data_IF_564511406496
#
_entry.id   IF_564511406496
#
_cell.length_a   1.000
_cell.length_b   1.000
_cell.length_c   1.000
_cell.angle_alpha   90.00
_cell.angle_beta   90.00
_cell.angle_gamma   90.00
#
_symmetry.space_group_name_H-M   'P 1'
#
loop_
_entity.id
_entity.type
_entity.pdbx_description
1 polymer ?
#
# COMPACT_ATOMS: atom_id res chain seq x y z
N UNK A 1 -8.00 17.31 11.80
CA UNK A 1 -7.20 17.48 12.33
C UNK A 1 -5.87 18.34 11.58
N UNK A 2 -5.11 18.64 11.79
CA UNK A 2 -4.17 19.27 11.53
C UNK A 2 -3.37 18.58 10.38
N UNK A 3 -3.38 18.97 8.90
CA UNK A 3 -2.46 18.23 8.21
C UNK A 3 -0.77 17.85 8.46
N UNK A 4 -0.29 16.52 9.00
CA UNK A 4 0.55 16.57 9.54
C UNK A 4 1.16 16.01 8.23
N UNK A 5 2.54 16.83 7.83
CA UNK A 5 3.18 16.50 7.19
C UNK A 5 4.44 15.05 7.57
N UNK A 6 4.56 14.14 6.18
CA UNK A 6 5.61 13.38 6.43
C UNK A 6 7.07 13.66 7.35
N UNK A 7 7.22 13.50 8.38
CA UNK A 7 8.50 13.90 9.06
C UNK A 7 9.58 12.64 8.39
N UNK A 8 11.00 13.23 8.08
CA UNK A 8 12.05 12.74 8.27
C UNK A 8 13.07 12.21 9.57
N UNK A 9 13.10 11.08 9.69
CA UNK A 9 14.26 10.51 10.86
C UNK A 9 15.51 10.86 10.40
N UNK A 10 15.38 10.37 9.26
CA UNK A 10 17.08 10.05 8.53
C UNK A 10 16.84 10.90 7.15
N UNK A 11 18.10 10.95 6.53
CA UNK A 11 18.31 11.18 5.11
C UNK A 11 17.82 12.90 4.70
N UNK A 12 17.23 12.35 3.37
CA UNK A 12 16.43 13.78 2.91
C UNK A 12 15.71 12.74 1.82
N UNK A 13 14.69 14.21 1.00
CA UNK A 13 13.42 13.36 0.35
C UNK A 13 14.36 12.90 -0.75
N UNK A 14 13.75 12.16 -1.60
CA UNK A 14 13.81 11.67 -3.31
C UNK A 14 14.13 13.34 -4.03
N UNK A 15 14.72 13.10 -5.29
CA UNK A 15 15.16 14.23 -6.25
C UNK A 15 15.58 13.72 -7.68
N UNK A 16 16.17 12.74 -7.44
CA UNK A 16 16.59 11.99 -8.68
C UNK A 16 15.76 10.59 -8.75
N UNK A 17 15.61 10.16 -10.14
CA UNK A 17 14.59 9.13 -10.28
C UNK A 17 15.03 7.49 -9.83
N UNK A 18 15.60 7.16 -9.42
CA UNK A 18 16.61 5.90 -9.05
C UNK A 18 16.62 5.65 -7.25
N UNK A 19 15.60 7.39 -6.81
CA UNK A 19 16.09 7.34 -5.51
C UNK A 19 14.70 7.03 -4.55
N UNK A 20 14.97 6.31 -3.19
CA UNK A 20 13.83 6.07 -2.64
C UNK A 20 13.79 6.40 -1.17
N UNK A 21 12.66 6.49 -0.76
CA UNK A 21 12.22 7.37 0.88
C UNK A 21 11.35 5.74 1.58
N UNK A 22 12.09 5.34 2.37
CA UNK A 22 11.27 4.46 2.99
C UNK A 22 10.35 4.73 4.52
N UNK A 23 9.41 3.99 4.68
CA UNK A 23 8.19 4.02 5.77
C UNK A 23 9.37 3.10 7.13
N UNK A 24 9.25 3.41 8.19
CA UNK A 24 9.54 3.19 9.71
C UNK A 24 9.78 1.71 9.83
N UNK A 25 8.70 0.99 9.22
CA UNK A 25 8.99 -0.46 9.65
C UNK A 25 9.68 -1.17 8.74
N UNK A 26 9.59 -0.54 7.29
CA UNK A 26 10.36 -1.01 6.01
C UNK A 26 11.74 -1.07 6.28
N UNK A 27 12.34 0.04 6.79
CA UNK A 27 13.58 0.22 7.14
C UNK A 27 14.09 -0.67 8.27
N UNK A 28 13.43 -0.72 9.49
CA UNK A 28 13.24 -1.37 10.59
C UNK A 28 13.53 -3.13 10.33
N UNK A 29 12.38 -3.68 9.46
CA UNK A 29 12.16 -4.73 9.38
C UNK A 29 13.22 -5.63 8.70
N UNK A 30 13.42 -4.83 7.68
CA UNK A 30 14.42 -4.96 5.87
C UNK A 30 15.92 -5.06 6.89
N UNK A 31 15.99 -4.09 8.01
CA UNK A 31 17.24 -3.97 8.12
C UNK A 31 18.02 -2.76 6.81
N UNK A 32 17.22 -1.86 6.30
CA UNK A 32 17.48 -0.95 5.07
C UNK A 32 18.20 0.43 6.01
N UNK A 33 19.48 0.62 5.63
CA UNK A 33 19.98 1.75 6.06
C UNK A 33 19.85 2.79 4.92
N UNK A 34 20.68 4.07 4.90
CA UNK A 34 21.01 5.42 4.03
C UNK A 34 21.97 4.78 2.96
N UNK A 35 21.89 4.90 1.82
CA UNK A 35 23.11 4.57 0.72
C UNK A 35 22.54 3.11 0.37
N UNK A 36 22.33 2.34 0.81
CA UNK A 36 21.72 0.92 0.58
C UNK A 36 20.62 1.09 -0.63
N UNK A 37 21.47 -0.48 -1.34
CA UNK A 37 20.88 -0.53 -2.73
C UNK A 37 19.13 -1.08 -2.17
N UNK A 38 18.21 -0.76 -2.93
CA UNK A 38 16.74 -1.27 -3.20
C UNK A 38 16.34 -1.82 -4.55
N UNK A 39 16.29 -2.61 -4.68
CA UNK A 39 15.42 -3.79 -5.88
C UNK A 39 13.79 -4.23 -5.61
N UNK A 40 13.45 -3.72 -6.41
CA UNK A 40 11.61 -3.87 -6.27
C UNK A 40 11.43 -5.11 -7.14
N UNK A 41 10.45 -5.68 -6.79
CA UNK A 41 9.54 -6.80 -7.29
C UNK A 41 8.13 -6.86 -7.29
N UNK A 42 7.64 -7.62 -8.37
CA UNK A 42 5.88 -7.97 -8.19
C UNK A 42 6.14 -9.02 -7.71
N UNK A 43 4.96 -9.28 -6.76
CA UNK A 43 4.19 -10.42 -6.13
C UNK A 43 4.94 -11.14 -5.04
N UNK A 44 4.63 -11.97 -4.63
CA UNK A 44 5.16 -12.93 -3.26
C UNK A 44 6.20 -13.70 -3.54
N UNK A 45 7.41 -13.26 -4.13
CA UNK A 45 8.56 -13.76 -3.89
C UNK A 45 8.82 -15.37 -4.17
N UNK A 46 7.87 -16.61 -5.00
CA UNK A 46 8.55 -17.53 -5.25
C UNK A 46 8.85 -17.49 -6.93
N UNK A 47 8.50 -16.95 -7.50
CA UNK A 47 9.04 -16.79 -9.30
C UNK A 47 9.61 -15.78 -9.54
N UNK A 48 10.92 -15.88 -9.45
CA UNK A 48 12.35 -14.48 -9.80
C UNK A 48 11.99 -13.66 -10.60
N UNK A 49 11.10 -14.14 -11.33
CA UNK A 49 11.37 -13.81 -13.19
C UNK A 49 10.86 -12.30 -13.12
N UNK A 50 10.26 -11.47 -12.07
CA UNK A 50 9.89 -10.33 -12.46
C UNK A 50 10.67 -9.21 -11.41
N UNK A 51 11.57 -9.15 -10.93
CA UNK A 51 12.64 -8.47 -10.22
C UNK A 51 13.14 -7.42 -11.11
N UNK A 52 13.46 -6.14 -10.57
CA UNK A 52 13.78 -5.01 -11.36
C UNK A 52 15.33 -4.89 -10.78
N UNK A 53 16.18 -6.09 -11.23
CA UNK A 53 17.72 -5.56 -10.58
C UNK A 53 18.53 -5.04 -11.10
N UNK A 54 18.19 -4.28 -12.70
CA UNK A 54 18.59 -3.48 -13.46
C UNK A 54 18.74 -2.14 -13.06
N UNK A 55 17.45 -1.99 -12.35
CA UNK A 55 16.77 -0.68 -11.89
C UNK A 55 16.91 -0.42 -10.77
N UNK A 56 18.06 -0.53 -9.84
CA UNK A 56 17.78 -0.58 -8.07
C UNK A 56 17.86 0.87 -7.58
N UNK A 57 16.95 0.97 -6.71
CA UNK A 57 16.97 2.65 -5.88
C UNK A 57 17.94 2.45 -5.13
N UNK A 58 18.68 3.89 -4.68
CA UNK A 58 19.53 4.42 -3.59
C UNK A 58 18.01 4.83 -2.30
N UNK A 59 18.50 4.17 -1.66
CA UNK A 59 18.04 4.86 -0.39
C UNK A 59 18.19 5.75 0.13
N UNK A 60 17.84 7.09 0.13
CA UNK A 60 18.14 9.03 0.57
C UNK A 60 17.45 9.01 2.00
N UNK A 61 16.27 8.25 1.81
CA UNK A 61 15.66 8.57 3.46
C UNK A 61 14.82 7.66 4.26
N UNK A 62 14.76 8.14 5.28
CA UNK A 62 13.83 7.24 6.02
C UNK A 62 12.86 7.85 6.92
N UNK A 63 11.58 7.92 6.58
CA UNK A 63 10.21 8.55 7.52
C UNK A 63 10.43 8.12 9.01
N UNK A 64 9.96 9.41 9.91
CA UNK A 64 9.95 9.22 11.10
C UNK A 64 8.33 8.24 10.75
N UNK A 65 8.19 7.61 12.32
CA UNK A 65 6.75 6.53 13.09
C UNK A 65 6.17 7.65 12.77
N UNK A 66 4.98 7.26 11.82
CA UNK A 66 3.61 8.04 11.45
C UNK A 66 2.35 7.01 12.07
N UNK A 67 2.25 5.89 12.54
CA UNK A 67 1.39 4.94 13.02
C UNK A 67 0.30 4.31 11.85
N UNK A 68 0.71 4.58 10.32
CA UNK A 68 -0.14 4.49 9.23
C UNK A 68 0.70 3.74 8.65
N UNK A 69 -0.51 3.05 7.42
CA UNK A 69 0.45 2.59 6.40
C UNK A 69 1.72 2.38 5.70
N UNK A 70 1.98 4.10 5.74
CA UNK A 70 2.97 4.89 5.35
C UNK A 70 4.45 4.30 5.61
N UNK A 71 4.46 3.56 7.42
CA UNK A 71 5.37 3.01 7.63
C UNK A 71 6.03 1.68 7.16
N UNK A 72 4.73 1.45 6.21
CA UNK A 72 4.94 0.05 5.75
C UNK A 72 5.25 0.01 4.07
N UNK A 73 5.49 1.29 3.67
CA UNK A 73 5.53 1.42 2.53
C UNK A 73 6.67 2.19 1.87
N UNK A 74 7.14 1.85 0.74
CA UNK A 74 8.77 2.30 -0.24
C UNK A 74 7.74 3.37 -0.77
N UNK A 75 8.43 4.71 -0.99
CA UNK A 75 8.31 5.69 -1.69
C UNK A 75 9.39 5.98 -2.68
N UNK A 76 8.49 6.35 -3.80
CA UNK A 76 9.83 6.21 -5.50
C UNK A 76 8.86 7.52 -6.22
N UNK A 77 10.22 8.50 -6.92
CA UNK A 77 9.19 9.34 -7.88
C UNK A 77 8.11 8.22 -9.03
N UNK A 78 7.48 9.35 -9.04
CA UNK A 78 6.62 8.64 -10.66
C UNK A 78 7.53 8.28 -11.79
N UNK A 79 8.38 9.06 -12.14
CA UNK A 79 9.61 8.64 -12.96
C UNK A 79 10.10 7.28 -12.39
N UNK A 80 10.35 6.96 -11.68
CA UNK A 80 10.92 6.20 -11.10
C UNK A 80 10.00 4.61 -11.20
N UNK A 81 9.23 4.91 -10.85
CA UNK A 81 7.80 3.92 -11.13
C UNK A 81 7.65 3.59 -13.17
N UNK A 82 7.30 4.83 -13.86
CA UNK A 82 7.64 4.94 -15.09
C UNK A 82 9.01 4.23 -15.98
N UNK A 83 10.17 4.24 -15.35
CA UNK A 83 11.32 3.79 -15.88
C UNK A 83 11.47 2.26 -15.59
N UNK A 84 10.73 1.58 -14.35
CA UNK A 84 10.87 0.06 -14.39
C UNK A 84 9.81 -0.65 -15.10
N UNK A 85 9.24 0.25 -15.48
CA UNK A 85 7.98 -0.79 -16.92
C UNK A 85 8.54 0.07 -18.55
N UNK A 86 9.60 0.37 -18.64
CA UNK A 86 9.55 0.28 -20.01
C UNK A 86 9.74 -0.01 -20.68
N UNK A 87 10.14 -1.66 -20.51
CA UNK A 87 10.10 -2.49 -21.55
C UNK A 87 9.00 -3.57 -21.09
N UNK A 88 7.88 -3.02 -20.65
CA UNK A 88 6.52 -3.85 -20.27
C UNK A 88 5.54 -3.23 -21.65
N UNK A 89 4.57 -4.30 -21.58
CA UNK A 89 3.53 -4.16 -22.68
C UNK A 89 2.28 -5.06 -22.50
N UNK A 90 0.96 -4.38 -22.07
CA UNK A 90 -0.01 -4.82 -21.40
C UNK A 90 0.21 -5.20 -20.05
N UNK A 91 1.36 -4.76 -19.12
CA UNK A 91 1.29 -5.81 -17.90
C UNK A 91 2.29 -6.66 -17.91
N UNK A 92 3.22 -6.78 -18.63
CA UNK A 92 4.10 -8.23 -18.56
C UNK A 92 5.39 -7.39 -19.65
N UNK A 93 6.39 -7.96 -19.06
CA UNK A 93 7.53 -7.90 -20.02
C UNK A 93 8.11 -8.20 -21.51
N UNK A 94 8.56 -7.37 -22.45
CA UNK A 94 8.55 -8.08 -23.47
C UNK A 94 9.34 -9.50 -23.71
N UNK A 95 9.15 -10.19 -24.11
CA UNK A 95 9.84 -11.79 -24.43
C UNK A 95 11.20 -11.37 -25.20
N UNK A 96 12.35 -11.65 -24.89
CA UNK A 96 13.23 -11.51 -25.72
C UNK A 96 13.75 -10.13 -25.88
N UNK A 97 13.20 -9.70 -25.12
CA UNK A 97 14.07 -7.98 -25.62
C UNK A 97 15.06 -7.98 -23.97
N UNK A 98 15.79 -7.45 -25.11
CA UNK A 98 17.11 -6.30 -23.71
C UNK A 98 16.33 -5.93 -22.68
N UNK A 99 16.60 -6.10 -21.62
CA UNK A 99 16.29 -5.32 -19.93
C UNK A 99 16.88 -4.23 -20.09
N UNK A 100 16.34 -2.59 -20.23
CA UNK A 100 16.71 -1.40 -19.97
C UNK A 100 17.35 -1.21 -18.51
N UNK A 101 18.73 -0.34 -18.93
CA UNK A 101 19.32 -0.64 -17.76
C UNK A 101 19.08 0.85 -17.35
N UNK A 102 19.11 1.29 -15.81
CA UNK A 102 18.99 2.37 -15.02
C UNK A 102 19.44 4.03 -15.84
N UNK A 103 20.56 3.67 -16.65
CA UNK A 103 21.72 4.56 -17.30
C UNK A 103 20.71 5.17 -18.79
N UNK A 104 20.22 3.55 -19.07
CA UNK A 104 19.26 4.38 -20.44
C UNK A 104 17.73 4.81 -19.78
N UNK A 105 17.20 4.00 -19.10
CA UNK A 105 16.00 4.32 -18.77
C UNK A 105 16.55 6.08 -18.54
N UNK A 106 17.05 6.73 -17.59
CA UNK A 106 16.81 7.93 -17.22
C UNK A 106 16.99 9.31 -18.78
N UNK A 107 17.62 8.18 -19.91
CA UNK A 107 17.66 9.25 -21.40
C UNK A 107 15.95 9.33 -21.75
N UNK A 108 15.25 8.52 -21.33
CA UNK A 108 14.30 8.54 -22.05
C UNK A 108 12.85 9.42 -21.36
N UNK A 109 11.95 10.02 -22.11
CA UNK A 109 11.11 10.81 -21.55
C UNK A 109 10.38 9.80 -20.54
N UNK A 110 10.12 9.95 -19.29
CA UNK A 110 9.75 9.07 -17.70
C UNK A 110 8.33 9.67 -17.24
N UNK A 111 7.97 11.25 -17.87
CA UNK A 111 6.69 11.56 -17.75
C UNK A 111 5.32 10.50 -17.87
N UNK A 112 5.35 10.05 -16.49
CA UNK A 112 3.82 9.37 -17.10
C UNK A 112 2.73 9.43 -17.43
N UNK A 113 1.92 8.75 -18.30
CA UNK A 113 0.62 8.75 -19.01
C UNK A 113 -0.51 8.79 -18.30
N UNK A 114 -0.04 7.83 -16.88
CA UNK A 114 -1.26 7.10 -16.08
C UNK A 114 -0.94 7.36 -14.44
N UNK A 115 -2.00 7.55 -13.77
CA UNK A 115 -1.32 6.80 -12.36
C UNK A 115 -2.84 6.28 -11.71
N UNK A 116 -2.49 5.23 -10.91
CA UNK A 116 -3.21 4.41 -10.94
C UNK A 116 -4.39 4.70 -9.03
N UNK A 117 -4.01 5.74 -8.37
CA UNK A 117 -4.38 6.79 -7.47
C UNK A 117 -3.78 8.53 -7.09
N UNK A 118 -4.92 9.09 -7.04
CA UNK A 118 -4.16 10.53 -6.42
C UNK A 118 -4.77 10.49 -4.95
N UNK A 119 -4.06 11.16 -3.71
CA UNK A 119 -4.53 11.67 -2.56
C UNK A 119 -4.46 13.14 -2.74
N UNK A 120 -5.92 13.19 -2.14
CA UNK A 120 -6.78 15.00 -2.18
C UNK A 120 -7.41 15.55 -1.22
N UNK A 121 -6.37 15.97 -1.03
CA UNK A 121 -6.12 17.31 0.39
C UNK A 121 -7.17 18.48 -0.15
N UNK A 122 -8.61 18.57 0.90
CA UNK A 122 -9.13 19.53 0.54
C UNK A 122 -9.04 20.31 1.85
N UNK A 123 -8.91 21.53 1.51
CA UNK A 123 -8.95 23.01 2.50
C UNK A 123 -10.46 22.87 3.21
N UNK A 124 -11.05 22.58 2.88
CA UNK A 124 -12.64 22.51 3.28
C UNK A 124 -13.37 21.15 3.74
N UNK A 125 -13.25 21.10 4.89
CA UNK A 125 -13.99 19.67 5.20
C UNK A 125 -15.42 19.56 4.60
N UNK A 126 -16.27 20.22 4.56
CA UNK A 126 -17.65 20.44 4.38
C UNK A 126 -17.77 20.03 2.64
N UNK A 127 -16.60 20.39 1.60
CA UNK A 127 -16.77 19.83 0.55
C UNK A 127 -16.52 18.25 0.46
N UNK A 128 -16.17 17.67 0.94
CA UNK A 128 -15.76 16.17 1.01
C UNK A 128 -16.93 15.48 0.10
N UNK A 129 -18.26 15.39 0.76
CA UNK A 129 -18.77 14.91 -0.02
C UNK A 129 -19.58 15.49 -1.86
N UNK A 130 -19.38 16.57 -2.10
CA UNK A 130 -19.72 17.42 -3.03
C UNK A 130 -18.30 16.88 -4.00
N UNK A 131 -17.09 17.10 -3.65
CA UNK A 131 -16.41 16.68 -4.45
C UNK A 131 -16.31 15.02 -4.85
N UNK A 132 -16.99 14.01 -3.70
CA UNK A 132 -17.23 12.55 -4.19
C UNK A 132 -17.92 13.01 -5.47
N UNK A 133 -19.02 13.23 -5.20
CA UNK A 133 -20.65 13.27 -6.22
C UNK A 133 -19.77 13.51 -7.24
N UNK A 134 -18.87 14.93 -7.14
CA UNK A 134 -18.47 15.31 -8.50
C UNK A 134 -17.67 14.43 -9.69
N UNK A 135 -16.85 13.45 -8.72
CA UNK A 135 -15.89 13.00 -9.32
C UNK A 135 -16.37 11.68 -9.90
N UNK A 136 -17.54 10.97 -8.93
CA UNK A 136 -18.21 9.31 -9.31
C UNK A 136 -19.18 9.88 -10.51
N UNK A 137 -19.40 11.08 -10.68
CA UNK A 137 -20.35 11.45 -11.97
C UNK A 137 -19.36 11.99 -13.29
N UNK A 138 -18.07 11.41 -13.41
CA UNK A 138 -17.44 12.37 -14.23
C UNK A 138 -17.37 11.07 -15.25
N UNK A 139 -17.90 11.42 -16.41
CA UNK A 139 -18.43 10.48 -17.38
C UNK A 139 -17.14 10.30 -18.54
N UNK A 140 -16.05 11.01 -19.14
CA UNK A 140 -15.20 11.25 -19.62
C UNK A 140 -14.02 9.76 -19.03
N UNK A 141 -13.92 9.91 -18.04
CA UNK A 141 -13.09 8.51 -17.46
C UNK A 141 -13.77 7.86 -16.08
N UNK A 142 -13.48 6.44 -15.97
CA UNK A 142 -13.81 5.74 -14.80
C UNK A 142 -13.42 6.03 -13.28
N UNK A 143 -13.69 7.08 -12.89
CA UNK A 143 -13.08 7.79 -11.56
C UNK A 143 -13.63 7.33 -10.91
N UNK A 144 -13.45 7.16 -9.70
CA UNK A 144 -13.62 6.82 -7.95
C UNK A 144 -12.93 7.64 -6.95
N UNK A 145 -14.11 8.23 -6.58
CA UNK A 145 -13.48 8.75 -5.27
C UNK A 145 -14.04 8.36 -4.12
N UNK A 146 -12.86 7.74 -3.08
CA UNK A 146 -13.01 6.88 -2.31
C UNK A 146 -12.80 8.10 -0.79
N UNK A 147 -14.04 7.65 0.14
CA UNK A 147 -13.12 8.29 1.26
C UNK A 147 -12.84 7.56 2.25
N UNK A 148 -11.07 7.35 2.72
CA UNK A 148 -11.65 6.29 3.43
C UNK A 148 -11.65 6.24 4.83
N UNK A 149 -12.00 7.16 5.62
CA UNK A 149 -12.67 6.89 6.97
C UNK A 149 -13.83 6.41 6.86
N UNK A 150 -14.61 6.33 6.15
CA UNK A 150 -16.10 5.95 5.55
C UNK A 150 -16.03 4.33 5.26
N UNK A 151 -14.90 4.09 3.95
CA UNK A 151 -14.23 2.46 3.79
C UNK A 151 -14.07 1.92 5.30
N UNK A 152 -13.00 2.39 6.17
CA UNK A 152 -12.58 1.78 7.04
C UNK A 152 -13.61 1.29 7.95
N UNK A 153 -14.89 2.32 8.35
CA UNK A 153 -16.01 2.35 9.17
C UNK A 153 -17.13 1.22 8.46
N UNK A 154 -17.27 0.79 7.19
CA UNK A 154 -17.37 -0.07 6.76
C UNK A 154 -17.17 -1.63 6.88
N UNK A 155 -15.72 -1.03 6.76
CA UNK A 155 -14.76 -2.65 7.09
C UNK A 155 -15.15 -3.26 8.42
N UNK A 156 -15.10 -2.21 9.58
CA UNK A 156 -15.02 -2.40 10.90
C UNK A 156 -16.33 -2.66 11.65
N UNK A 157 -17.41 -2.81 10.47
CA UNK A 157 -19.16 -2.74 10.70
C UNK A 157 -19.35 -4.52 10.32
N UNK A 158 -18.61 -4.98 9.30
CA UNK A 158 -18.02 -6.03 8.91
C UNK A 158 -17.75 -7.02 9.79
N UNK A 159 -16.25 -6.46 10.64
CA UNK A 159 -15.87 -7.28 11.15
C UNK A 159 -16.72 -7.20 12.63
N UNK A 160 -17.27 -6.14 12.76
CA UNK A 160 -18.17 -6.36 14.31
C UNK A 160 -19.00 -7.34 14.35
N UNK A 161 -19.79 -7.40 13.08
CA UNK A 161 -20.72 -8.56 12.70
C UNK A 161 -20.15 -10.24 12.58
N UNK A 162 -19.26 -10.22 12.17
CA UNK A 162 -18.50 -11.57 12.53
C UNK A 162 -18.30 -12.16 14.03
N UNK A 163 -17.64 -10.56 14.74
CA UNK A 163 -17.16 -10.72 15.89
C UNK A 163 -18.50 -11.63 16.94
N UNK A 164 -19.55 -11.07 16.65
CA UNK A 164 -20.74 -10.63 17.27
C UNK A 164 -21.33 -12.58 16.91
N UNK A 165 -21.33 -12.87 15.71
CA UNK A 165 -21.33 -14.35 15.45
C UNK A 165 -20.59 -15.58 16.06
N UNK A 166 -19.52 -15.08 16.22
CA UNK A 166 -18.49 -16.20 17.08
C UNK A 166 -18.95 -15.89 18.53
N UNK A 167 -18.97 -15.16 18.61
CA UNK A 167 -19.83 -14.56 20.51
C UNK A 167 -20.98 -15.52 20.25
N UNK A 168 -21.70 -15.41 19.94
CA UNK A 168 -22.93 -16.31 20.13
C UNK A 168 -22.72 -17.48 20.02
N UNK A 169 -22.15 -18.24 18.96
CA UNK A 169 -21.56 -19.45 18.78
C UNK A 169 -20.62 -19.96 19.83
N UNK A 170 -19.96 -19.37 20.39
CA UNK A 170 -19.30 -19.67 21.50
C UNK A 170 -20.26 -19.55 23.03
N UNK A 171 -20.97 -18.78 22.92
CA UNK A 171 -21.96 -19.00 24.26
C UNK A 171 -22.69 -20.32 23.89
N UNK A 172 -23.44 -20.66 22.69
CA UNK A 172 -23.87 -21.65 22.47
C UNK A 172 -23.70 -22.93 23.09
N UNK A 173 -22.26 -23.27 22.19
CA UNK A 173 -21.01 -24.29 22.76
C UNK A 173 -21.23 -24.45 23.89
N UNK A 174 -20.82 -22.84 24.84
CA UNK A 174 -20.68 -23.20 26.28
C UNK A 174 -21.87 -23.73 27.15
N UNK A 175 -22.73 -23.25 26.44
CA UNK A 175 -24.00 -23.62 27.18
C UNK A 175 -24.48 -25.52 26.97
N UNK A 176 -24.57 -25.80 25.48
CA UNK A 176 -24.06 -27.23 25.52
C UNK A 176 -23.09 -28.18 26.47
N UNK A 177 -22.10 -27.82 25.98
CA UNK A 177 -21.16 -28.48 27.18
C UNK A 177 -21.15 -28.71 28.51
N UNK A 178 -22.11 -27.44 29.24
CA UNK A 178 -22.70 -27.31 30.59
C UNK A 178 -23.21 -28.12 31.09
N UNK A 179 -24.33 -28.34 29.58
CA UNK A 179 -25.76 -29.01 30.15
C UNK A 179 -25.11 -30.78 30.17
N UNK A 180 -23.97 -31.12 28.89
CA UNK A 180 -24.20 -32.02 29.09
C UNK A 180 -22.68 -32.78 29.86
N UNK A 181 -21.92 -31.91 30.82
CA UNK A 181 -21.50 -32.23 31.68
C UNK A 181 -22.69 -32.28 32.95
N UNK A 182 -23.45 -31.42 33.16
CA UNK A 182 -24.09 -31.68 34.24
C UNK A 182 -25.35 -33.42 34.07
N UNK A 183 -25.61 -33.25 32.60
CA UNK A 183 -26.07 -34.86 32.52
C UNK A 183 -25.03 -36.13 32.84
N UNK A 184 -24.23 -36.31 32.66
CA UNK A 184 -22.94 -36.84 33.08
C UNK A 184 -22.79 -37.06 34.79
N UNK A 185 -22.85 -35.60 35.46
CA UNK A 185 -22.96 -35.72 36.57
C UNK A 185 -23.67 -36.41 37.29
N UNK A 186 -25.36 -36.35 36.75
CA UNK A 186 -26.51 -36.63 37.51
C UNK A 186 -26.62 -37.92 37.27
N UNK A 187 -26.02 -38.37 36.44
CA UNK A 187 -25.94 -40.08 35.94
C UNK A 187 -24.70 -40.93 36.32
N UNK A 188 -24.05 -40.46 37.01
CA UNK A 188 -22.83 -40.92 37.86
C UNK A 188 -23.29 -41.56 39.19
#
# INVERSE_FOLDING_TARGET
GPRRQLELLEGQRFDQVFEAVLGAEVAQQLGYRLGQRLVLSHGSGALDHDSHDEMPFAVVGILARTGTPVDRSVHIPLEGMQALHVDWAAGMPLPGTKRTTAEEAQALDLTPSTVSAALVGLKVRGAVFAVQRRVNAYEREPLMAVLPGVALDELWGTVAQAEKALTLMSVLVGAVSLAGLMAVVMTA
#
